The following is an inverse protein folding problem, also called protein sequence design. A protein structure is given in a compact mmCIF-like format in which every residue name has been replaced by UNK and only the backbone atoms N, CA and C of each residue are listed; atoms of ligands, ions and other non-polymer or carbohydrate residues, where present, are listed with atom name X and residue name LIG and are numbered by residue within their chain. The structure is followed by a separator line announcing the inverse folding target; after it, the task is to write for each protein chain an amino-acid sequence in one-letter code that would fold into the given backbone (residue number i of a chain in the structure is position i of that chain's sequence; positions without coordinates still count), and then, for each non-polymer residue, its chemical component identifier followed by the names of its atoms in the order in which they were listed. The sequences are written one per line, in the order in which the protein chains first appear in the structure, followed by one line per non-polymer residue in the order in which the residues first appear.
data_IF_301665028746
#
_entry.id   IF_301665028746
#
_cell.length_a   1.000
_cell.length_b   1.000
_cell.length_c   1.000
_cell.angle_alpha   90.00
_cell.angle_beta   90.00
_cell.angle_gamma   90.00
#
_symmetry.space_group_name_H-M   'P 1'
#
loop_
_entity.id
_entity.type
_entity.pdbx_description
1 polymer ?
#
# COMPACT_ATOMS: atom_id res chain seq x y z
N UNK A 1 7.50 -6.15 8.88
CA UNK A 1 8.55 -6.49 8.25
C UNK A 1 8.54 -6.24 6.72
N UNK A 2 7.55 -5.68 5.98
CA UNK A 2 7.67 -5.39 4.51
C UNK A 2 7.28 -3.63 4.23
N UNK A 3 7.67 -2.79 5.89
CA UNK A 3 7.40 -1.41 5.88
C UNK A 3 8.39 -0.71 4.84
N UNK A 4 9.14 -1.08 4.60
CA UNK A 4 10.28 -0.05 3.83
C UNK A 4 9.37 -0.50 2.13
N UNK A 5 9.08 -1.17 1.52
CA UNK A 5 8.60 -1.83 0.22
C UNK A 5 7.50 -0.75 0.09
N UNK A 6 6.50 -1.17 1.20
CA UNK A 6 5.19 -0.13 1.26
C UNK A 6 5.28 1.03 1.31
N UNK A 7 6.32 1.52 1.72
CA UNK A 7 6.57 2.90 1.85
C UNK A 7 7.35 3.42 0.84
N UNK A 8 7.83 2.45 0.01
CA UNK A 8 8.46 2.71 -1.33
C UNK A 8 7.55 2.61 -2.42
N UNK A 9 6.66 1.74 -2.15
CA UNK A 9 5.41 2.00 -3.72
C UNK A 9 4.75 3.10 -3.56
N UNK A 10 4.02 3.81 -2.03
CA UNK A 10 3.10 4.83 -1.64
C UNK A 10 3.73 5.88 -2.16
N UNK A 11 4.98 6.35 -1.71
CA UNK A 11 5.79 7.44 -2.42
C UNK A 11 5.63 7.14 -4.04
N UNK A 12 5.44 6.51 -4.47
CA UNK A 12 5.59 6.19 -5.81
C UNK A 12 4.41 6.18 -6.32
N UNK A 13 3.26 6.37 -5.67
CA UNK A 13 1.73 6.08 -6.05
C UNK A 13 1.22 7.65 -5.83
N UNK A 14 1.58 8.46 -4.60
CA UNK A 14 0.93 9.29 -4.15
C UNK A 14 0.01 10.86 -5.16
N UNK A 15 1.85 10.70 -6.42
CA UNK A 15 1.36 11.71 -7.32
C UNK A 15 0.61 11.10 -8.59
N UNK A 16 -0.35 10.00 -8.47
CA UNK A 16 -0.57 9.61 -9.75
C UNK A 16 -2.32 9.91 -9.85
N UNK A 17 -3.17 10.62 -10.56
CA UNK A 17 -4.43 11.59 -10.87
C UNK A 17 -5.39 9.87 -10.89
N UNK A 18 -6.53 10.42 -10.16
CA UNK A 18 -7.53 9.32 -10.06
C UNK A 18 -6.94 8.31 -9.48
N UNK A 19 -6.46 8.05 -7.92
CA UNK A 19 -6.06 6.97 -7.21
C UNK A 19 -6.31 7.63 -5.65
N UNK A 20 -7.32 7.17 -4.72
CA UNK A 20 -7.26 7.62 -3.30
C UNK A 20 -6.58 7.59 -2.97
N UNK A 21 -6.11 7.62 -1.58
CA UNK A 21 -5.91 7.09 -0.52
C UNK A 21 -5.83 5.98 0.09
N UNK A 22 -7.03 5.21 -0.27
CA UNK A 22 -7.12 3.99 0.18
C UNK A 22 -6.72 2.97 -0.70
N UNK A 23 -6.24 3.20 -2.08
CA UNK A 23 -6.36 2.44 -3.32
C UNK A 23 -4.68 2.56 -3.46
N UNK A 24 -3.88 3.87 -3.06
CA UNK A 24 -2.52 4.03 -2.92
C UNK A 24 -2.16 2.84 -1.64
N UNK A 25 -2.64 3.06 -0.62
CA UNK A 25 -2.56 2.18 0.48
C UNK A 25 -2.90 0.55 0.28
N UNK A 26 -3.73 0.05 -0.63
CA UNK A 26 -4.01 -1.05 -0.76
C UNK A 26 -3.08 -1.56 -1.71
N UNK A 27 -2.22 -0.81 -3.21
CA UNK A 27 -1.61 -1.19 -4.14
C UNK A 27 -0.04 -1.65 -3.39
N UNK A 28 0.85 -0.30 -2.50
CA UNK A 28 1.48 -0.82 -1.58
C UNK A 28 1.66 -1.53 -1.02
N UNK A 29 0.48 -1.79 -0.43
CA UNK A 29 0.69 -3.01 0.65
C UNK A 29 0.42 -4.46 -0.17
N UNK A 30 0.25 -4.73 -1.37
CA UNK A 30 0.15 -5.74 -2.53
C UNK A 30 1.74 -6.15 -2.96
N UNK A 31 2.52 -4.86 -2.93
CA UNK A 31 4.17 -4.46 -3.28
C UNK A 31 4.57 -5.55 -2.47
N UNK A 32 4.27 -5.11 -0.78
CA UNK A 32 5.28 -5.40 -0.10
C UNK A 32 4.74 -6.84 0.37
N UNK A 33 3.74 -7.73 -0.06
CA UNK A 33 3.66 -8.86 -0.14
C UNK A 33 3.91 -9.50 -0.91
N UNK A 34 4.41 -9.37 -2.26
CA UNK A 34 5.02 -10.00 -2.64
C UNK A 34 6.41 -9.71 -2.73
N UNK A 35 7.18 -9.13 -1.94
CA UNK A 35 8.77 -8.84 -2.11
C UNK A 35 9.46 -9.41 -0.32
N UNK A 36 8.30 -9.03 0.72
CA UNK A 36 8.37 -9.58 1.85
C UNK A 36 7.56 -10.70 2.41
N UNK A 37 8.49 -12.13 2.82
CA UNK A 37 8.11 -13.31 3.65
C UNK A 37 7.70 -13.15 4.57
N UNK A 38 7.32 -12.02 5.31
CA UNK A 38 6.76 -12.30 6.34
C UNK A 38 5.07 -10.59 6.23
N UNK A 39 5.43 -10.50 5.21
CA UNK A 39 4.05 -9.62 4.42
C UNK A 39 3.12 -9.84 3.60
N UNK A 40 1.98 -10.83 3.98
CA UNK A 40 1.03 -11.23 3.03
C UNK A 40 0.03 -10.65 2.40
N UNK A 41 -0.88 -10.93 1.36
CA UNK A 41 -1.65 -10.23 0.56
C UNK A 41 -3.14 -9.58 1.34
N UNK A 42 -3.29 -10.82 2.64
CA UNK A 42 -4.43 -10.65 2.98
C UNK A 42 -4.45 -9.15 4.05
N UNK A 43 -5.08 -7.78 3.43
CA UNK A 43 -5.01 -6.98 3.77
C UNK A 43 -6.59 -6.24 4.46
N UNK A 44 -6.14 -5.66 5.83
CA UNK A 44 -7.70 -4.67 5.68
C UNK A 44 -6.93 -3.26 6.06
N UNK A 45 -7.58 -2.56 5.09
CA UNK A 45 -8.18 -0.93 4.74
C UNK A 45 -9.09 -0.62 5.49
N UNK A 46 -8.64 0.25 6.70
CA UNK A 46 -9.89 1.22 7.11
C UNK A 46 -9.51 3.06 6.69
N UNK A 47 -10.59 3.10 6.45
CA UNK A 47 -10.10 4.49 6.05
C UNK A 47 -11.31 5.50 6.94
N UNK A 48 -11.48 6.84 6.68
CA UNK A 48 -12.34 7.94 7.45
C UNK A 48 -12.84 8.57 6.44
N UNK A 49 -13.95 8.64 6.28
CA UNK A 49 -14.67 9.73 5.76
C UNK A 49 -14.86 10.84 6.52
N UNK A 50 -14.54 11.78 5.19
CA UNK A 50 -14.31 13.32 5.26
C UNK A 50 -15.90 14.37 5.12
#
# INVERSE_FOLDING_TARGET
SGGGYALAAARALIGIDDIDAAEVARRAMAIAAGICIYTNDKVTIETLET
#
